data_IF_745961922891
#
_entry.id   IF_745961922891
#
_cell.length_a   1.000
_cell.length_b   1.000
_cell.length_c   1.000
_cell.angle_alpha   90.00
_cell.angle_beta   90.00
_cell.angle_gamma   90.00
#
_symmetry.space_group_name_H-M   'P 1'
#
loop_
_entity.id
_entity.type
_entity.pdbx_description
1 polymer ?
#
# COMPACT_ATOMS: atom_id res chain seq x y z
N UNK A 1 -10.02 0.94 -14.92
CA UNK A 1 -8.88 0.18 -14.78
C UNK A 1 -8.17 0.27 -13.41
N UNK A 2 -8.38 -0.58 -12.58
CA UNK A 2 -8.05 -0.57 -11.58
C UNK A 2 -6.59 -1.47 -11.72
N UNK A 3 -6.05 -1.46 -12.65
CA UNK A 3 -4.83 -2.43 -12.59
C UNK A 3 -3.60 -1.35 -12.26
N UNK A 4 -3.66 0.15 -13.11
CA UNK A 4 -3.05 0.81 -12.69
C UNK A 4 -2.27 1.22 -11.61
N UNK A 5 -2.98 0.96 -10.07
CA UNK A 5 -2.32 1.07 -8.80
C UNK A 5 -1.51 -0.08 -8.91
N UNK A 6 -1.27 -1.67 -9.90
CA UNK A 6 -0.11 -2.09 -9.07
C UNK A 6 1.09 -1.24 -9.83
N UNK A 7 1.24 -0.45 -9.76
CA UNK A 7 2.73 0.59 -10.38
C UNK A 7 3.14 1.35 -9.20
N UNK A 8 2.46 0.88 -7.83
CA UNK A 8 3.19 1.71 -6.65
C UNK A 8 3.56 0.22 -5.82
N UNK A 9 3.47 -1.05 -5.88
CA UNK A 9 3.73 -1.88 -5.33
C UNK A 9 5.22 -2.55 -5.56
N UNK A 10 6.05 -2.51 -7.26
CA UNK A 10 7.32 -2.65 -6.80
C UNK A 10 8.40 -2.11 -6.27
N UNK A 11 8.43 -0.46 -6.08
CA UNK A 11 9.71 0.09 -5.03
C UNK A 11 8.82 -0.53 -3.46
N UNK A 12 8.19 -0.79 -2.92
CA UNK A 12 7.78 -0.82 -1.73
C UNK A 12 7.70 -2.31 -1.11
N UNK A 13 7.70 -3.20 -2.55
CA UNK A 13 8.17 -5.16 -2.34
C UNK A 13 9.52 -4.67 -2.55
N UNK A 14 10.17 -4.43 -2.95
CA UNK A 14 11.69 -4.31 -3.37
C UNK A 14 12.24 -3.82 -1.83
N UNK A 15 11.57 -2.60 -1.58
CA UNK A 15 12.66 -2.17 0.38
C UNK A 15 11.65 -2.99 1.04
N UNK A 16 10.85 -3.94 0.89
CA UNK A 16 10.35 -4.78 2.11
C UNK A 16 11.43 -5.75 1.76
N UNK A 17 11.82 -6.25 0.61
CA UNK A 17 12.32 -7.67 0.81
C UNK A 17 14.15 -7.51 1.18
N UNK A 18 14.67 -6.66 0.75
CA UNK A 18 15.44 -5.89 1.14
C UNK A 18 15.79 -5.83 2.41
N UNK A 19 14.99 -4.86 3.53
CA UNK A 19 14.86 -4.74 4.56
C UNK A 19 14.88 -6.54 5.46
N UNK A 20 14.19 -7.56 5.09
CA UNK A 20 13.85 -8.67 5.26
C UNK A 20 15.50 -9.60 5.12
N UNK A 21 16.24 -9.39 3.98
CA UNK A 21 16.99 -10.45 3.85
C UNK A 21 18.36 -9.45 3.98
N UNK A 22 18.49 -8.34 4.15
CA UNK A 22 19.82 -7.89 4.56
C UNK A 22 20.34 -7.41 5.81
N UNK A 23 21.44 -7.82 6.83
CA UNK A 23 22.09 -7.38 7.93
C UNK A 23 22.76 -5.85 7.97
N UNK A 24 23.21 -5.27 7.32
CA UNK A 24 23.74 -4.79 6.63
C UNK A 24 23.02 -3.40 6.11
N UNK A 25 22.44 -2.97 6.60
CA UNK A 25 21.39 -1.68 5.85
C UNK A 25 22.37 -0.77 5.51
N UNK A 26 22.27 -0.68 3.94
CA UNK A 26 22.35 0.45 3.36
C UNK A 26 21.50 1.66 3.49
N UNK A 27 21.35 2.60 4.17
CA UNK A 27 20.83 3.92 4.34
C UNK A 27 20.06 4.38 2.91
N UNK A 28 21.22 5.02 1.88
CA UNK A 28 20.75 5.26 0.54
C UNK A 28 19.95 3.96 -0.23
N UNK A 29 19.86 3.00 -0.30
CA UNK A 29 19.11 2.52 -0.88
C UNK A 29 17.62 2.41 0.00
N UNK A 30 17.57 2.34 1.12
CA UNK A 30 16.64 2.33 1.78
C UNK A 30 15.63 4.13 1.92
N UNK A 31 16.64 5.09 1.54
CA UNK A 31 15.52 6.32 1.62
C UNK A 31 14.90 6.20 -0.03
N UNK A 32 16.09 6.09 -0.79
CA UNK A 32 15.37 6.13 -2.11
C UNK A 32 14.54 4.69 -2.57
N UNK A 33 14.33 3.76 -2.01
CA UNK A 33 13.29 3.21 -2.62
C UNK A 33 11.92 3.49 -1.37
N UNK A 34 11.99 4.08 -0.36
CA UNK A 34 11.07 4.56 0.49
C UNK A 34 10.49 5.75 -0.01
N UNK A 35 11.45 6.59 0.15
CA UNK A 35 10.73 8.17 -0.62
C UNK A 35 9.50 7.76 -2.39
N UNK A 36 10.39 6.81 -3.08
CA UNK A 36 9.83 6.25 -4.45
C UNK A 36 8.14 5.32 -4.30
N UNK A 37 8.62 4.60 -3.12
CA UNK A 37 7.43 3.73 -2.84
C UNK A 37 6.46 4.92 -2.34
N UNK A 38 6.58 5.98 -1.49
CA UNK A 38 5.57 7.38 -1.10
C UNK A 38 4.90 7.83 -2.49
N UNK A 39 5.91 7.95 -3.04
CA UNK A 39 5.85 8.75 -4.46
C UNK A 39 4.09 8.13 -5.17
N UNK A 40 4.96 6.54 -5.16
CA UNK A 40 3.89 5.99 -5.97
C UNK A 40 2.44 5.87 -4.81
N UNK A 41 2.83 5.56 -4.02
CA UNK A 41 1.53 5.39 -3.16
C UNK A 41 0.76 6.88 -3.18
N UNK A 42 0.84 7.80 -3.01
CA UNK A 42 0.23 9.23 -3.29
C UNK A 42 -0.27 9.13 -4.52
N UNK A 43 0.46 8.67 -5.50
CA UNK A 43 0.43 8.50 -7.24
C UNK A 43 -0.78 8.01 -7.35
N UNK A 44 -1.03 6.93 -6.81
CA UNK A 44 -1.75 5.99 -6.21
C UNK A 44 -3.58 6.26 -6.32
N UNK A 45 -3.24 7.03 -5.08
CA UNK A 45 -4.46 7.79 -4.08
C UNK A 45 -5.54 8.75 -5.41
N UNK A 46 -4.32 9.36 -6.03
CA UNK A 46 -5.06 10.20 -7.53
C UNK A 46 -6.18 9.11 -7.70
N UNK A 47 -6.06 8.22 -8.46
CA UNK A 47 -6.68 7.17 -9.08
C UNK A 47 -7.79 7.01 -8.49
N UNK A 48 -7.69 6.41 -6.90
CA UNK A 48 -8.76 6.10 -6.07
C UNK A 48 -10.58 7.05 -6.04
N UNK A 49 -10.46 7.76 -6.18
CA UNK A 49 -11.79 8.67 -6.61
C UNK A 49 -12.37 8.43 -8.33
N UNK A 50 -11.46 8.53 -9.01
CA UNK A 50 -11.98 7.53 -10.36
C UNK A 50 -12.30 6.19 -9.70
N UNK A 51 -11.53 5.25 -9.52
CA UNK A 51 -12.04 4.10 -9.36
C UNK A 51 -13.29 3.84 -8.24
N UNK A 52 -13.71 4.31 -7.16
CA UNK A 52 -14.24 4.58 -6.67
C UNK A 52 -16.03 5.32 -7.09
N UNK A 53 -15.89 6.03 -7.99
CA UNK A 53 -17.20 6.42 -9.02
C UNK A 53 -17.59 5.55 -9.99
N UNK A 54 -16.72 4.69 -10.24
CA UNK A 54 -17.69 3.88 -11.06
C UNK A 54 -17.73 2.50 -10.52
N UNK A 55 -18.73 1.82 -11.18
CA UNK A 55 -19.77 0.16 -10.74
C UNK A 55 -18.50 0.05 -10.22
N UNK A 56 -19.10 -0.76 -9.33
CA UNK A 56 -17.90 -1.69 -8.47
C UNK A 56 -17.31 -3.13 -9.82
N UNK A 57 -16.05 -3.44 -9.52
CA UNK A 57 -15.86 -4.70 -10.08
C UNK A 57 -14.81 -5.62 -9.17
N UNK A 58 -14.92 -6.86 -9.33
CA UNK A 58 -13.81 -7.77 -8.41
C UNK A 58 -12.25 -7.36 -8.71
N UNK A 59 -11.96 -6.25 -9.80
CA UNK A 59 -10.37 -5.39 -10.02
C UNK A 59 -10.12 -4.60 -9.02
N UNK A 60 -11.10 -4.20 -8.34
CA UNK A 60 -10.75 -3.20 -7.24
C UNK A 60 -10.14 -3.80 -6.03
N UNK A 61 -10.03 -5.10 -5.67
CA UNK A 61 -9.49 -5.86 -5.15
C UNK A 61 -7.75 -5.91 -5.55
N UNK A 62 -7.09 -5.68 -6.28
CA UNK A 62 -5.61 -5.15 -6.73
C UNK A 62 -5.24 -3.98 -6.41
N UNK A 63 -6.09 -2.87 -5.98
CA UNK A 63 -5.81 -1.96 -5.21
C UNK A 63 -5.01 -2.01 -3.11
N UNK A 64 -6.14 -3.40 -3.29
CA UNK A 64 -5.10 -3.52 -1.72
C UNK A 64 -3.85 -3.79 -1.48
N UNK A 65 -3.05 -4.29 -2.50
CA UNK A 65 -2.05 -5.35 -2.29
C UNK A 65 -0.88 -4.08 -2.12
N UNK A 66 -0.64 -3.60 -3.13
CA UNK A 66 -0.07 -2.20 -3.38
C UNK A 66 -0.01 -1.75 -2.01
N UNK A 67 -1.04 -0.91 -1.58
CA UNK A 67 -1.22 -0.13 -0.06
C UNK A 67 -1.11 -1.01 1.14
N UNK A 68 -1.22 -1.85 1.36
CA UNK A 68 -0.97 -2.95 2.47
C UNK A 68 0.85 -2.83 2.64
N UNK A 69 1.31 -3.41 1.18
CA UNK A 69 2.63 -3.65 0.74
C UNK A 69 3.15 -2.48 1.24
N UNK A 70 2.59 -1.21 0.99
CA UNK A 70 2.83 0.46 1.20
C UNK A 70 3.33 0.41 3.08
N UNK A 71 2.06 0.41 3.32
CA UNK A 71 1.99 0.34 4.94
C UNK A 71 3.16 -0.63 5.81
N UNK A 72 3.28 -1.70 5.30
CA UNK A 72 4.42 -2.95 5.93
C UNK A 72 5.63 -2.71 5.57
N UNK A 73 5.84 -2.07 4.74
CA UNK A 73 7.58 -1.36 4.32
C UNK A 73 7.51 -0.02 5.22
N UNK A 74 6.87 0.67 5.21
CA UNK A 74 6.89 1.63 6.05
C UNK A 74 7.05 1.84 7.77
N UNK A 75 6.27 0.55 7.75
CA UNK A 75 6.22 -0.38 9.06
C UNK A 75 7.58 -1.02 9.56
N UNK A 76 8.40 -1.75 8.28
CA UNK A 76 9.41 -2.07 8.43
C UNK A 76 10.57 -1.08 9.09
N UNK A 77 10.59 -0.13 8.01
CA UNK A 77 11.48 0.98 8.32
C UNK A 77 11.52 1.74 9.55
N UNK A 78 10.24 1.77 10.38
CA UNK A 78 10.21 2.96 11.20
C UNK A 78 10.23 2.11 12.18
N UNK A 79 10.83 0.54 12.50
CA UNK A 79 10.73 -0.22 13.79
C UNK A 79 12.68 -0.33 13.49
N UNK A 80 13.37 -1.00 12.36
CA UNK A 80 14.56 -1.57 12.05
C UNK A 80 15.47 -0.38 11.88
N UNK A 81 15.08 0.60 11.06
CA UNK A 81 15.94 1.92 10.53
C UNK A 81 15.65 2.88 11.00
N UNK A 82 16.90 3.77 11.49
CA UNK A 82 17.05 4.86 11.87
C UNK A 82 17.00 6.01 10.68
N UNK A 83 16.25 6.84 9.78
CA UNK A 83 16.46 7.02 9.05
C UNK A 83 17.64 8.53 9.10
N UNK A 84 18.53 8.91 8.46
CA UNK A 84 19.08 10.18 8.48
C UNK A 84 18.98 11.70 8.44
N UNK A 85 17.96 11.36 6.97
CA UNK A 85 17.05 12.56 6.72
C UNK A 85 15.62 13.20 7.92
N UNK A 86 14.97 11.82 7.86
CA UNK A 86 13.66 11.58 8.81
C UNK A 86 13.36 11.90 10.15
N UNK A 87 12.89 12.00 10.81
CA UNK A 87 12.98 11.55 12.52
C UNK A 87 12.17 10.31 12.47
N UNK A 88 12.77 9.13 13.17
CA UNK A 88 11.59 7.82 13.61
C UNK A 88 10.50 8.32 14.11
N UNK A 89 10.64 9.05 14.21
CA UNK A 89 8.80 9.74 15.21
C UNK A 89 7.91 9.77 13.68
N UNK A 90 8.42 10.58 12.65
CA UNK A 90 7.63 10.81 11.73
C UNK A 90 7.31 9.51 10.65
N UNK A 91 8.79 9.04 11.03
CA UNK A 91 8.40 7.38 9.84
C UNK A 91 7.19 6.85 10.82
N UNK A 92 6.85 6.64 11.75
CA UNK A 92 6.20 5.90 13.10
C UNK A 92 5.21 6.23 12.38
N UNK A 93 4.96 7.73 12.58
CA UNK A 93 3.50 8.34 12.76
C UNK A 93 3.10 8.05 11.32
N UNK A 94 3.48 8.37 9.72
CA UNK A 94 3.26 7.72 8.70
C UNK A 94 3.28 6.20 8.43
N UNK A 95 3.94 5.16 9.20
CA UNK A 95 3.47 4.05 9.11
C UNK A 95 2.40 3.71 10.06
N UNK A 96 1.94 4.32 10.81
CA UNK A 96 0.30 3.97 11.50
C UNK A 96 -1.00 4.48 10.86
N UNK A 97 -0.70 5.74 10.01
CA UNK A 97 -1.39 6.88 9.38
C UNK A 97 -2.03 5.39 8.33
N UNK A 98 -0.99 5.27 7.62
CA UNK A 98 -0.69 4.00 5.99
C UNK A 98 -1.43 2.69 6.65
N UNK A 99 -0.94 1.83 7.79
CA UNK A 99 -1.64 0.74 8.09
C UNK A 99 -3.20 1.12 8.75
N UNK A 100 -3.75 1.92 9.03
CA UNK A 100 -5.02 2.29 9.11
C UNK A 100 -5.86 2.56 8.08
N UNK A 101 -4.82 3.43 6.94
CA UNK A 101 -5.85 3.63 6.09
C UNK A 101 -5.46 1.98 5.31
N UNK A 102 -4.85 1.68 4.94
CA UNK A 102 -4.78 0.00 4.27
C UNK A 102 -6.06 -0.62 5.04
N UNK A 103 -5.74 -0.77 6.37
CA UNK A 103 -6.83 -1.24 6.81
C UNK A 103 -8.42 -1.11 6.37
N UNK A 104 -9.05 -0.13 6.42
CA UNK A 104 -9.87 0.76 5.86
C UNK A 104 -10.37 0.61 4.86
N UNK A 105 -9.31 0.11 3.41
CA UNK A 105 -9.63 0.10 2.18
C UNK A 105 -10.28 -1.55 1.89
N UNK A 106 -9.43 -2.18 2.56
CA UNK A 106 -8.87 -3.90 2.57
C UNK A 106 -10.24 -4.10 3.35
N UNK A 107 -11.12 -3.77 4.54
CA UNK A 107 -12.51 -4.27 5.04
C UNK A 107 -13.88 -3.65 4.00
N UNK A 108 -13.34 -2.54 3.54
CA UNK A 108 -14.32 -1.93 2.45
C UNK A 108 -14.61 -2.92 1.09
N UNK A 109 -13.50 -2.77 0.77
CA UNK A 109 -13.01 -3.30 -0.73
C UNK A 109 -13.77 -5.21 -0.21
N UNK A 110 -13.47 -5.70 0.83
CA UNK A 110 -13.98 -6.99 1.49
C UNK A 110 -15.32 -7.18 1.22
N UNK A 111 -16.38 -5.62 2.19
CA UNK A 111 -17.42 -5.90 2.25
C UNK A 111 -18.55 -6.20 1.01
N UNK A 112 -17.83 -4.77 0.41
CA UNK A 112 -18.45 -4.76 -1.51
C UNK A 112 -18.34 -6.13 -2.22
N UNK A 113 -17.09 -6.91 -2.14
CA UNK A 113 -17.14 -8.54 -2.26
C UNK A 113 -18.13 -9.52 -2.19
N UNK A 114 -17.89 -8.93 -0.69
CA UNK A 114 -19.20 -10.19 -0.05
C UNK A 114 -20.48 -9.81 -0.58
N UNK A 115 -20.85 -8.52 -0.73
CA UNK A 115 -22.17 -8.47 -1.00
C UNK A 115 -22.15 -8.68 -2.76
N UNK A 116 -21.31 -8.55 -3.57
CA UNK A 116 -21.54 -8.91 -5.20
C UNK A 116 -21.65 -10.20 -5.24
N UNK A 117 -20.50 -11.01 -4.21
CA UNK A 117 -20.88 -12.45 -4.11
C UNK A 117 -21.99 -12.99 -3.40
N UNK A 118 -22.91 -12.54 -2.88
CA UNK A 118 -23.67 -12.88 -2.34
C UNK A 118 -24.99 -12.31 -3.03
N UNK A 119 -25.07 -11.40 -4.36
CA UNK A 119 -25.74 -10.76 -4.83
C UNK A 119 -25.89 -11.75 -6.27
N UNK A 120 -26.06 -12.98 -5.82
CA UNK A 120 -26.33 -14.35 -6.68
C UNK A 120 -27.56 -14.11 -7.79
N UNK A 121 -28.23 -13.36 -7.88
CA UNK A 121 -29.67 -13.20 -8.96
C UNK A 121 -29.07 -12.49 -10.27
N UNK A 122 -27.51 -12.41 -10.40
CA UNK A 122 -27.43 -12.43 -11.79
C UNK A 122 -26.70 -13.67 -12.91
N UNK A 123 -26.48 -15.12 -12.22
CA UNK A 123 -26.16 -16.16 -12.54
C UNK A 123 -27.61 -16.87 -12.82
N UNK A 124 -28.92 -16.27 -12.53
CA UNK A 124 -29.78 -17.25 -13.30
C UNK A 124 -30.47 -16.12 -14.06
#
# INVERSE_FOLDING_TARGET
MPMVAIISAPAALCLNGYLLNETDYSYLYIDLFFILSQLLFIFSLFFLPKILNNKFTPAYAALTFPWVTTASATYTVAQNVSLPFISSEIVWGLAVVEIIFAVIVVALVTLRYAWYLLDIRKFN
#
